data_IF_849768989690
#
_entry.id   IF_849768989690
#
_cell.length_a   1.000
_cell.length_b   1.000
_cell.length_c   1.000
_cell.angle_alpha   90.00
_cell.angle_beta   90.00
_cell.angle_gamma   90.00
#
_symmetry.space_group_name_H-M   'P 1'
#
loop_
_entity.id
_entity.type
_entity.pdbx_description
1 polymer ?
#
# COMPACT_ATOMS: atom_id res chain seq x y z
N UNK A 1 11.84 -11.39 -68.31
CA UNK A 1 11.48 -11.16 -66.91
C UNK A 1 10.07 -10.20 -67.03
N UNK A 2 8.93 -10.38 -66.44
CA UNK A 2 7.72 -9.28 -67.06
C UNK A 2 7.70 -8.13 -66.18
N UNK A 3 7.60 -7.09 -66.44
CA UNK A 3 6.97 -6.01 -65.78
C UNK A 3 6.21 -6.33 -64.56
N UNK A 4 5.38 -7.06 -65.04
CA UNK A 4 4.68 -7.32 -63.44
C UNK A 4 4.94 -7.80 -62.12
N UNK A 5 6.29 -9.10 -62.30
CA UNK A 5 7.25 -9.33 -61.63
C UNK A 5 7.52 -8.28 -60.51
N UNK A 6 7.87 -7.22 -61.58
CA UNK A 6 9.04 -6.20 -60.17
C UNK A 6 7.87 -5.65 -59.78
N UNK A 7 6.83 -5.18 -60.06
CA UNK A 7 5.57 -4.43 -59.24
C UNK A 7 5.01 -5.23 -57.95
N UNK A 8 5.04 -6.61 -58.30
CA UNK A 8 4.33 -7.41 -57.20
C UNK A 8 5.47 -7.49 -56.08
N UNK A 9 6.93 -7.13 -56.31
CA UNK A 9 8.15 -7.47 -55.34
C UNK A 9 8.36 -5.69 -54.82
N UNK A 10 7.81 -4.71 -55.11
CA UNK A 10 7.74 -3.71 -54.39
C UNK A 10 6.33 -3.33 -53.66
N UNK A 11 5.10 -3.97 -53.81
CA UNK A 11 4.31 -4.08 -53.11
C UNK A 11 3.82 -4.95 -52.17
N UNK A 12 4.86 -6.11 -51.79
CA UNK A 12 5.25 -6.31 -50.81
C UNK A 12 6.11 -6.13 -49.75
N UNK A 13 7.06 -5.79 -50.42
CA UNK A 13 7.98 -4.85 -49.45
C UNK A 13 7.59 -3.81 -48.90
N UNK A 14 6.78 -2.44 -49.13
CA UNK A 14 6.10 -1.51 -48.93
C UNK A 14 4.62 -2.27 -47.58
N UNK A 15 4.47 -3.10 -47.90
CA UNK A 15 3.58 -3.91 -47.06
C UNK A 15 3.77 -4.45 -45.95
N UNK A 16 5.73 -4.71 -45.83
CA UNK A 16 6.21 -5.41 -44.72
C UNK A 16 6.60 -4.37 -43.82
N UNK A 17 6.46 -2.72 -44.32
CA UNK A 17 6.85 -1.96 -43.29
C UNK A 17 5.63 -1.42 -42.33
N UNK A 18 5.22 -2.54 -41.59
CA UNK A 18 4.83 -2.27 -40.32
C UNK A 18 5.50 -1.79 -39.48
N UNK A 19 5.71 -0.63 -38.79
CA UNK A 19 6.11 -0.34 -37.42
C UNK A 19 5.88 -1.09 -36.36
N UNK A 20 7.06 -2.00 -36.15
CA UNK A 20 7.09 -2.53 -34.59
C UNK A 20 5.99 -1.88 -33.62
N UNK A 21 5.07 -1.74 -33.49
CA UNK A 21 4.32 -1.51 -32.10
C UNK A 21 4.51 -2.22 -31.10
N UNK A 22 5.85 -1.51 -30.31
CA UNK A 22 6.55 -2.08 -29.14
C UNK A 22 5.06 -2.11 -28.63
N UNK A 23 4.77 -3.79 -28.19
CA UNK A 23 3.47 -4.13 -27.33
C UNK A 23 4.62 -4.19 -26.00
N UNK A 24 4.35 -3.13 -25.62
CA UNK A 24 5.14 -3.10 -23.92
C UNK A 24 3.95 -3.62 -23.15
N UNK A 25 3.72 -5.16 -23.45
CA UNK A 25 3.25 -6.23 -21.90
C UNK A 25 3.17 -5.14 -20.86
N UNK A 26 2.25 -4.04 -20.63
CA UNK A 26 2.31 -3.19 -19.32
C UNK A 26 2.37 -4.93 -17.82
N UNK A 27 2.77 -5.36 -17.53
CA UNK A 27 2.93 -5.67 -16.38
C UNK A 27 2.22 -5.71 -15.26
N UNK A 28 1.04 -5.81 -15.28
CA UNK A 28 0.21 -5.37 -13.59
C UNK A 28 -0.12 -6.74 -12.91
N UNK A 29 0.14 -6.23 -11.94
CA UNK A 29 0.14 -7.79 -10.47
C UNK A 29 -1.26 -6.66 -9.24
N UNK A 30 -1.69 -7.66 -9.05
CA UNK A 30 -2.79 -7.36 -8.18
C UNK A 30 -1.81 -7.66 -6.46
N UNK A 31 -1.75 -6.06 -5.60
CA UNK A 31 -1.20 -6.73 -4.56
C UNK A 31 -2.27 -7.16 -3.33
N UNK A 32 -1.33 -7.56 -2.60
CA UNK A 32 -1.42 -8.67 -1.90
C UNK A 32 -0.71 -8.05 -0.69
N UNK A 33 -1.25 -8.53 0.23
CA UNK A 33 -0.33 -7.76 2.18
C UNK A 33 -0.57 -8.74 3.08
N UNK A 34 0.29 -8.70 3.50
CA UNK A 34 -0.15 -9.71 5.25
C UNK A 34 1.17 -9.37 6.02
N UNK A 35 0.49 -9.01 7.05
CA UNK A 35 1.01 -8.06 8.37
C UNK A 35 1.63 -9.03 9.24
N UNK A 36 2.61 -9.10 9.58
CA UNK A 36 3.05 -9.73 10.89
C UNK A 36 3.62 -8.96 11.88
N UNK A 37 3.23 -9.91 12.80
CA UNK A 37 3.66 -9.30 13.87
C UNK A 37 4.80 -9.71 14.68
N UNK A 38 5.62 -9.11 15.66
CA UNK A 38 6.74 -9.92 16.85
C UNK A 38 5.80 -10.63 17.65
N UNK A 39 5.88 -11.51 17.93
CA UNK A 39 5.13 -12.59 19.24
C UNK A 39 5.64 -11.88 20.36
N UNK A 40 6.77 -11.84 20.60
CA UNK A 40 7.61 -11.61 21.53
C UNK A 40 7.39 -9.80 22.17
N UNK A 41 6.65 -9.04 21.44
CA UNK A 41 6.50 -7.41 21.65
C UNK A 41 5.30 -7.30 21.30
N UNK A 42 4.05 -8.04 21.77
CA UNK A 42 2.70 -7.60 21.37
C UNK A 42 1.71 -7.97 22.50
N UNK A 43 1.34 -7.25 22.93
CA UNK A 43 0.79 -7.73 24.13
C UNK A 43 -0.91 -9.16 23.74
N UNK A 44 -1.72 -9.14 24.71
CA UNK A 44 -2.45 -10.52 24.41
C UNK A 44 -3.26 -10.44 23.40
N UNK A 45 -3.64 -8.78 23.09
CA UNK A 45 -4.61 -8.63 21.86
C UNK A 45 -4.38 -9.37 20.52
N UNK A 46 -2.95 -9.83 20.08
CA UNK A 46 -2.41 -10.47 19.05
C UNK A 46 -2.39 -12.35 19.03
N UNK A 47 -3.01 -12.39 19.55
CA UNK A 47 -3.13 -14.28 19.71
C UNK A 47 -3.48 -14.34 18.05
N UNK A 48 -3.26 -14.91 17.62
CA UNK A 48 -3.92 -15.64 16.44
C UNK A 48 -5.74 -15.65 16.46
N UNK A 49 -6.05 -16.48 17.66
CA UNK A 49 -7.55 -16.25 17.40
C UNK A 49 -8.19 -14.68 17.92
N UNK A 50 -7.61 -13.77 17.40
CA UNK A 50 -8.01 -12.51 17.07
C UNK A 50 -8.12 -12.30 15.72
N UNK A 51 -7.15 -13.00 15.28
CA UNK A 51 -6.81 -12.02 13.92
C UNK A 51 -8.00 -11.12 12.99
N UNK A 52 -8.89 -11.56 13.07
CA UNK A 52 -10.42 -11.22 12.72
C UNK A 52 -10.52 -9.69 13.02
N UNK A 53 -10.21 -9.22 14.30
CA UNK A 53 -10.35 -7.95 15.07
C UNK A 53 -9.50 -6.76 14.20
N UNK A 54 -8.59 -7.19 13.89
CA UNK A 54 -7.36 -6.42 13.32
C UNK A 54 -7.77 -5.57 11.97
N UNK A 55 -7.89 -4.60 12.08
CA UNK A 55 -8.50 -3.61 11.17
C UNK A 55 -6.95 -2.37 10.93
N UNK A 56 -6.18 -2.79 10.02
CA UNK A 56 -5.11 -1.97 9.13
C UNK A 56 -5.42 -0.97 8.52
N UNK A 57 -4.84 0.11 8.35
CA UNK A 57 -5.04 1.45 7.48
C UNK A 57 -4.04 1.15 6.44
N UNK A 58 -4.22 1.08 5.14
CA UNK A 58 -3.19 1.40 4.47
C UNK A 58 -3.14 2.67 3.64
N UNK A 59 -1.79 2.74 3.20
CA UNK A 59 -1.68 3.76 2.16
C UNK A 59 -0.88 3.36 1.08
N UNK A 60 -1.52 3.93 -0.06
CA UNK A 60 -0.20 3.44 -1.66
C UNK A 60 0.24 4.27 -2.11
N UNK A 61 1.56 4.99 -1.96
CA UNK A 61 1.86 6.12 -2.69
C UNK A 61 2.98 5.64 -4.23
N UNK A 62 3.16 6.36 -5.12
CA UNK A 62 4.53 6.79 -5.97
C UNK A 62 5.35 6.06 -5.42
N UNK A 63 6.39 5.69 -5.69
CA UNK A 63 7.96 5.51 -5.18
C UNK A 63 8.89 6.16 -4.15
N UNK A 64 8.38 7.54 -4.47
CA UNK A 64 8.78 8.76 -3.95
C UNK A 64 8.18 8.71 -2.49
N UNK A 65 6.80 8.15 -1.76
CA UNK A 65 6.47 8.62 -1.20
C UNK A 65 5.71 9.92 -0.87
N UNK A 66 5.28 10.67 -2.31
CA UNK A 66 4.81 12.09 -1.98
C UNK A 66 3.61 12.31 -2.85
N UNK A 67 3.13 11.51 -3.75
CA UNK A 67 1.55 11.08 -4.19
C UNK A 67 1.17 9.97 -4.17
N UNK A 68 -0.22 9.96 -3.75
CA UNK A 68 -1.21 8.67 -4.13
C UNK A 68 -0.70 7.52 -5.17
N UNK A 69 -1.07 6.85 -4.96
CA UNK A 69 -0.96 5.63 -6.43
C UNK A 69 -2.20 5.83 -7.04
N UNK A 70 -3.10 5.53 -6.59
CA UNK A 70 -4.21 5.90 -6.97
C UNK A 70 -5.25 7.37 -5.83
N UNK A 71 -6.06 7.81 -6.59
CA UNK A 71 -6.59 9.13 -6.02
C UNK A 71 -7.43 8.03 -4.32
N UNK A 72 -7.87 6.99 -4.42
CA UNK A 72 -8.72 6.49 -3.74
C UNK A 72 -7.88 5.26 -2.70
N UNK A 73 -6.28 5.57 -2.59
CA UNK A 73 -5.27 4.78 -2.01
C UNK A 73 -4.82 5.31 -1.12
N UNK A 74 -6.01 6.32 -0.38
CA UNK A 74 -5.50 7.02 0.85
C UNK A 74 -5.15 6.40 2.20
N UNK A 75 -6.49 5.51 2.37
CA UNK A 75 -6.69 5.11 3.57
C UNK A 75 -7.84 3.54 3.15
N UNK A 76 -7.22 2.86 2.65
CA UNK A 76 -7.75 1.28 2.12
C UNK A 76 -7.69 0.30 3.94
N UNK A 77 -8.88 -0.03 4.21
CA UNK A 77 -8.94 -0.60 5.44
C UNK A 77 -8.61 -2.33 4.37
N UNK A 78 -7.34 -2.72 5.56
CA UNK A 78 -7.38 -4.61 5.46
C UNK A 78 -7.95 -4.77 6.88
N UNK A 79 -8.17 -6.22 6.20
CA UNK A 79 -9.07 -6.83 7.40
C UNK A 79 -9.01 -8.36 7.02
N UNK A 80 -9.03 -9.65 7.98
CA UNK A 80 -9.16 -10.48 7.96
C UNK A 80 -10.32 -11.09 7.92
N UNK A 81 -10.76 -12.27 7.05
CA UNK A 81 -12.25 -13.21 6.52
C UNK A 81 -11.49 -14.39 6.56
N UNK A 82 -10.70 -14.84 6.42
CA UNK A 82 -9.73 -15.99 5.51
C UNK A 82 -8.61 -15.58 5.34
N UNK A 83 -8.49 -14.85 4.40
CA UNK A 83 -7.16 -14.31 4.06
C UNK A 83 -7.47 -12.93 4.04
N UNK A 84 -6.25 -12.36 4.23
CA UNK A 84 -6.00 -10.75 4.19
C UNK A 84 -6.56 -9.97 3.27
N UNK A 85 -7.51 -9.29 3.11
CA UNK A 85 -8.37 -8.44 2.14
C UNK A 85 -8.57 -6.79 2.11
N UNK A 86 -8.03 -6.29 0.99
CA UNK A 86 -7.92 -4.75 0.77
C UNK A 86 -9.63 -4.58 0.70
N UNK A 87 -10.20 -3.27 1.08
CA UNK A 87 -11.18 -2.70 0.85
C UNK A 87 -11.51 -2.47 -0.54
N UNK A 88 -10.51 -2.21 -1.37
CA UNK A 88 -10.74 -1.99 -2.50
C UNK A 88 -9.22 -2.74 -3.26
N UNK A 89 -9.42 -3.03 -4.34
CA UNK A 89 -8.16 -4.03 -5.07
C UNK A 89 -7.23 -2.62 -5.85
N UNK A 90 -6.05 -2.82 -5.33
CA UNK A 90 -5.05 -2.59 -5.94
C UNK A 90 -4.03 -2.80 -7.12
N UNK A 91 -3.75 -2.54 -8.08
CA UNK A 91 -3.22 -3.29 -9.44
C UNK A 91 -1.75 -2.45 -9.55
N UNK A 92 -0.83 -2.80 -9.37
CA UNK A 92 0.81 -2.31 -9.09
C UNK A 92 1.03 -2.35 -10.53
N UNK A 93 1.39 -1.68 -11.32
CA UNK A 93 2.08 -1.41 -12.80
C UNK A 93 3.67 -1.26 -12.54
N UNK A 94 4.33 -1.19 -13.85
CA UNK A 94 5.77 -1.03 -13.56
C UNK A 94 5.97 0.54 -12.70
N UNK A 95 5.52 1.24 -12.66
CA UNK A 95 5.73 2.06 -11.26
C UNK A 95 5.91 1.58 -9.67
N UNK A 96 6.82 1.25 -9.55
CA UNK A 96 6.89 1.39 -8.19
C UNK A 96 6.45 1.82 -7.06
N UNK A 97 5.36 0.96 -6.35
CA UNK A 97 4.39 1.59 -5.04
C UNK A 97 5.42 1.81 -3.66
N UNK A 98 5.04 2.54 -2.92
CA UNK A 98 5.32 2.34 -1.35
C UNK A 98 4.44 2.16 -0.75
N UNK A 99 4.23 1.31 0.66
CA UNK A 99 3.22 0.97 1.38
C UNK A 99 3.35 1.62 2.81
N UNK A 100 2.91 2.46 3.37
CA UNK A 100 2.39 2.99 5.04
C UNK A 100 1.37 1.90 5.11
N UNK A 101 1.61 1.83 6.72
CA UNK A 101 0.25 1.25 7.11
C UNK A 101 0.56 1.69 8.93
N UNK A 102 -1.00 1.56 9.22
CA UNK A 102 -1.02 2.07 10.92
C UNK A 102 -2.40 1.03 11.23
N UNK A 103 -2.68 1.00 12.38
CA UNK A 103 -3.43 0.25 13.72
C UNK A 103 -3.50 0.94 14.97
N UNK A 104 -4.78 1.08 14.94
CA UNK A 104 -5.69 0.87 14.59
C UNK A 104 -6.38 1.34 13.66
N UNK A 105 -7.30 1.11 12.88
CA UNK A 105 -7.51 1.96 11.92
C UNK A 105 -8.93 2.65 11.93
N UNK A 106 -8.73 4.09 10.89
CA UNK A 106 -10.13 5.17 11.24
C UNK A 106 -10.41 5.11 9.84
N UNK A 107 -11.81 5.93 10.21
CA UNK A 107 -12.77 5.58 8.83
C UNK A 107 -12.62 7.29 8.80
N UNK A 108 -12.83 7.59 10.09
CA UNK A 108 -12.43 9.15 9.95
C UNK A 108 -11.51 10.07 9.74
N UNK A 109 -10.88 10.53 8.24
CA UNK A 109 -10.73 10.89 7.21
C UNK A 109 -9.42 12.33 7.98
N UNK A 110 -10.40 12.86 8.85
CA UNK A 110 -9.52 13.88 9.26
C UNK A 110 -8.42 13.71 10.31
N UNK A 111 -8.66 12.26 11.19
CA UNK A 111 -7.65 11.37 11.53
C UNK A 111 -6.15 11.74 10.79
N UNK A 112 -6.36 11.60 9.23
CA UNK A 112 -5.28 11.31 9.11
C UNK A 112 -4.72 12.26 7.66
N UNK A 113 -3.88 13.02 8.02
CA UNK A 113 -3.56 14.04 7.36
C UNK A 113 -2.26 13.74 6.86
N UNK A 114 -2.01 14.34 5.69
CA UNK A 114 -0.62 14.34 4.66
C UNK A 114 -0.54 12.72 3.33
N UNK A 115 0.44 13.10 3.04
CA UNK A 115 0.67 11.09 2.03
C UNK A 115 2.20 11.22 2.21
N UNK A 116 2.03 9.72 2.25
CA UNK A 116 3.41 8.68 2.68
C UNK A 116 4.34 9.38 3.87
N UNK A 117 5.31 9.89 3.62
CA UNK A 117 6.47 10.19 4.08
C UNK A 117 5.98 11.23 5.26
N UNK A 118 5.25 12.10 4.73
CA UNK A 118 4.45 12.96 5.51
C UNK A 118 3.11 12.88 6.27
N UNK A 119 2.64 11.61 5.96
CA UNK A 119 1.24 11.07 6.46
C UNK A 119 1.26 11.37 8.07
N UNK A 120 0.41 11.93 8.70
CA UNK A 120 0.20 12.02 10.14
C UNK A 120 -0.98 11.34 10.49
N UNK A 121 -1.07 10.32 11.64
CA UNK A 121 -2.54 9.95 12.31
C UNK A 121 -2.51 10.00 13.37
N UNK A 122 -3.80 10.94 13.60
CA UNK A 122 -3.98 11.45 15.51
C UNK A 122 -5.02 9.98 15.75
N UNK A 123 -3.97 9.91 17.08
CA UNK A 123 -4.65 8.65 17.99
C UNK A 123 -5.36 9.65 19.11
N UNK A 124 -6.20 9.02 19.55
CA UNK A 124 -6.85 9.70 20.87
C UNK A 124 -6.50 8.32 21.69
N UNK A 125 -5.66 8.39 22.99
CA UNK A 125 -5.44 7.93 23.81
C UNK A 125 -5.55 8.03 25.07
N UNK A 126 -7.14 7.56 25.33
CA UNK A 126 -6.87 7.37 26.94
C UNK A 126 -6.36 7.75 28.26
N UNK A 127 -6.97 8.78 29.35
CA UNK A 127 -5.82 8.61 30.29
C UNK A 127 -5.61 7.64 31.07
N UNK A 128 -7.45 7.12 31.18
CA UNK A 128 -7.26 5.79 31.68
C UNK A 128 -7.28 4.52 30.91
N UNK A 129 -7.51 3.46 31.00
CA UNK A 129 -6.99 2.33 30.67
C UNK A 129 -6.83 0.70 31.35
N UNK A 130 -8.11 0.42 31.34
CA UNK A 130 -8.32 -1.37 31.78
C UNK A 130 -6.82 -2.30 30.87
N UNK A 131 -6.11 -2.70 32.01
CA UNK A 131 -5.06 -3.52 31.35
C UNK A 131 -5.39 -4.62 29.59
N UNK A 132 -6.52 -4.85 30.36
CA UNK A 132 -7.21 -6.12 29.32
C UNK A 132 -7.78 -5.44 28.14
N UNK A 133 -7.80 -4.19 27.83
CA UNK A 133 -8.40 -3.10 27.13
C UNK A 133 -7.28 -2.27 26.38
N UNK A 134 -6.27 -2.44 26.62
CA UNK A 134 -4.83 -1.45 25.97
C UNK A 134 -4.99 -2.04 24.60
N UNK A 135 -4.76 -1.01 23.88
CA UNK A 135 -4.44 -1.46 22.41
C UNK A 135 -3.05 -1.11 22.05
N UNK A 136 -2.45 -1.94 21.34
CA UNK A 136 -1.48 -1.54 20.90
C UNK A 136 -1.31 -0.70 19.68
N UNK A 137 -0.84 0.70 19.60
CA UNK A 137 -0.69 1.35 18.47
C UNK A 137 0.57 1.04 17.60
N UNK A 138 0.53 0.56 16.21
CA UNK A 138 1.46 0.09 15.09
C UNK A 138 1.50 0.78 14.15
N UNK A 139 2.62 0.98 13.64
CA UNK A 139 2.79 1.67 12.21
C UNK A 139 4.00 1.02 11.62
N UNK A 140 3.98 0.45 10.26
CA UNK A 140 4.97 0.35 9.61
C UNK A 140 4.74 0.80 8.70
N UNK A 141 6.27 1.24 7.61
CA UNK A 141 6.75 1.65 6.15
C UNK A 141 7.42 0.71 5.44
N UNK A 142 7.73 0.53 4.16
CA UNK A 142 8.81 -0.01 3.29
C UNK A 142 9.53 1.01 3.56
N UNK A 143 9.67 2.27 3.95
CA UNK A 143 10.99 3.20 3.96
C UNK A 143 11.56 3.13 5.78
N UNK A 144 11.36 2.53 6.45
CA UNK A 144 11.72 3.06 7.59
C UNK A 144 12.06 1.20 8.51
N UNK A 145 13.09 0.58 8.76
CA UNK A 145 13.74 -0.39 9.55
C UNK A 145 14.35 -0.11 10.54
N UNK A 146 13.81 0.21 11.95
CA UNK A 146 14.11 1.07 12.78
C UNK A 146 14.33 0.08 14.07
N UNK A 147 15.68 -0.47 14.01
CA UNK A 147 15.66 -1.56 15.35
C UNK A 147 16.68 -0.51 16.15
N UNK A 148 16.09 -0.29 17.13
CA UNK A 148 15.89 0.27 18.28
C UNK A 148 15.55 1.92 18.75
N UNK A 149 14.24 1.88 19.74
CA UNK A 149 14.17 3.13 20.77
C UNK A 149 13.60 4.59 20.11
N UNK A 150 13.88 5.25 18.82
CA UNK A 150 13.29 6.26 18.55
C UNK A 150 12.33 6.05 16.97
N UNK A 151 10.90 5.76 17.71
CA UNK A 151 10.06 5.70 16.66
C UNK A 151 9.42 6.76 15.74
N UNK A 152 8.91 7.17 14.74
CA UNK A 152 8.52 8.17 14.20
C UNK A 152 7.03 8.96 14.45
N UNK A 153 6.74 8.14 16.23
CA UNK A 153 5.89 8.49 16.75
C UNK A 153 5.78 9.80 17.58
N UNK A 154 5.46 10.73 17.05
CA UNK A 154 5.74 12.22 17.75
C UNK A 154 4.70 12.01 18.76
N UNK A 155 4.54 12.21 20.13
CA UNK A 155 3.42 12.68 21.37
C UNK A 155 3.44 14.03 21.28
N UNK A 156 2.85 14.61 21.12
CA UNK A 156 2.23 15.66 21.73
C UNK A 156 0.99 15.77 22.96
N UNK A 157 1.27 15.78 24.08
CA UNK A 157 0.86 16.09 25.32
C UNK A 157 -0.10 17.27 25.43
N UNK A 158 -1.46 17.36 24.77
CA UNK A 158 -2.06 18.44 25.19
C UNK A 158 -2.61 18.63 26.60
N UNK A 159 -1.39 19.25 27.38
CA UNK A 159 -2.27 19.75 28.15
C UNK A 159 -2.65 19.01 29.38
N UNK A 160 -2.39 18.40 30.15
CA UNK A 160 -2.61 17.89 31.48
C UNK A 160 -3.22 19.04 32.44
#
# INVERSE_FOLDING_TARGET
>A
MSRLLLIACILIIAAGCRKNEFVADDKYALLSITPVVNKDEATVAHHESYIDQFKIGIQVTNSKGSELYFHYTRNLLLSYSDTWILSKPVCLSVIHAKLFAYYPYTQNEQNLLGIGETALVYLNIPNEQIMAQQIDYMYASQSTYLPAGGGPIDYANPNV
#
